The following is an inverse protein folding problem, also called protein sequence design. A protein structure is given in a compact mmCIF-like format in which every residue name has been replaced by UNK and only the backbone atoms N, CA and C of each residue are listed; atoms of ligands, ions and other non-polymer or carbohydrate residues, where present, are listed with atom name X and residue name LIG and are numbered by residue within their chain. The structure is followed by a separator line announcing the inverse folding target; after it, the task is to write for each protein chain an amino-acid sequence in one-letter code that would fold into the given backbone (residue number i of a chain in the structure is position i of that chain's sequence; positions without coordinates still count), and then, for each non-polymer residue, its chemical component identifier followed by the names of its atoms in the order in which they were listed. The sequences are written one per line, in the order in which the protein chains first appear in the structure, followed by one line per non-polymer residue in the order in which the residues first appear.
data_IF_890828260032
#
_entry.id   IF_890828260032
#
_cell.length_a   1.000
_cell.length_b   1.000
_cell.length_c   1.000
_cell.angle_alpha   90.00
_cell.angle_beta   90.00
_cell.angle_gamma   90.00
#
_symmetry.space_group_name_H-M   'P 1'
#
loop_
_entity.id
_entity.type
_entity.pdbx_description
1 polymer ?
#
# COMPACT_ATOMS: atom_id res chain seq x y z
N UNK A 1 -11.40 57.20 27.61
CA UNK A 1 -9.80 56.14 27.41
C UNK A 1 -9.57 55.91 28.53
N UNK A 2 -9.98 54.52 28.82
CA UNK A 2 -9.76 53.55 30.60
C UNK A 2 -8.99 52.67 30.21
N UNK A 3 -8.05 51.99 30.37
CA UNK A 3 -7.08 50.93 30.46
C UNK A 3 -7.99 50.02 31.24
N UNK A 4 -8.57 49.17 30.74
CA UNK A 4 -8.78 47.86 31.56
C UNK A 4 -7.62 46.93 32.14
N UNK A 5 -7.53 47.28 33.31
CA UNK A 5 -6.25 46.63 34.18
C UNK A 5 -6.87 45.32 34.52
N UNK A 6 -5.97 44.59 33.42
CA UNK A 6 -5.71 43.13 33.67
C UNK A 6 -6.18 42.60 35.07
N UNK A 7 -6.83 41.79 35.09
CA UNK A 7 -7.07 41.31 36.76
C UNK A 7 -6.20 40.26 36.63
N UNK A 8 -5.54 40.22 37.49
CA UNK A 8 -4.68 38.67 37.89
C UNK A 8 -5.44 37.90 38.08
N UNK A 9 -5.51 36.68 37.99
CA UNK A 9 -6.45 35.49 38.51
C UNK A 9 -5.63 35.21 40.05
N UNK A 10 -4.44 35.30 40.25
CA UNK A 10 -3.60 34.95 41.11
C UNK A 10 -3.14 35.62 42.77
N UNK A 11 -3.86 37.11 41.68
CA UNK A 11 -4.15 37.99 42.96
C UNK A 11 -5.40 37.81 43.42
N UNK A 12 -6.74 37.30 42.91
CA UNK A 12 -7.87 37.15 43.21
C UNK A 12 -7.85 36.01 44.40
N UNK A 13 -7.13 35.05 44.19
CA UNK A 13 -7.01 33.68 44.80
C UNK A 13 -6.47 33.74 45.85
N UNK A 14 -5.24 34.76 46.08
CA UNK A 14 -4.65 35.49 47.46
C UNK A 14 -5.52 36.39 47.89
N UNK A 15 -6.66 36.77 47.74
CA UNK A 15 -7.42 38.15 48.53
C UNK A 15 -7.58 38.95 48.58
N UNK A 16 -6.46 39.39 47.45
CA UNK A 16 -5.46 41.11 47.16
C UNK A 16 -6.28 41.69 46.02
N UNK A 17 -6.22 43.03 46.29
CA UNK A 17 -7.13 43.67 45.16
C UNK A 17 -8.12 44.17 45.82
N UNK A 18 -9.66 43.93 44.65
CA UNK A 18 -10.64 43.97 44.98
C UNK A 18 -11.46 43.01 45.92
N UNK A 19 -10.58 41.93 46.28
CA UNK A 19 -11.09 40.87 46.38
C UNK A 19 -10.54 40.69 48.19
N UNK A 20 -10.30 41.75 48.79
CA UNK A 20 -9.27 41.77 50.27
C UNK A 20 -10.96 41.60 51.25
N UNK A 21 -11.69 41.96 51.30
CA UNK A 21 -12.69 41.98 52.21
C UNK A 21 -13.77 40.80 51.86
N UNK A 22 -13.75 40.06 50.64
CA UNK A 22 -14.72 39.15 50.76
C UNK A 22 -14.59 37.76 51.53
N UNK A 23 -15.76 36.87 51.83
CA UNK A 23 -15.92 36.03 52.32
C UNK A 23 -14.94 34.86 52.26
N UNK A 24 -14.00 34.08 53.23
CA UNK A 24 -13.24 33.01 53.16
C UNK A 24 -13.48 32.24 52.05
N UNK A 25 -14.69 31.71 52.58
CA UNK A 25 -15.41 30.47 51.50
C UNK A 25 -15.44 30.76 50.58
N UNK A 26 -16.10 31.82 49.96
CA UNK A 26 -16.01 31.95 48.48
C UNK A 26 -14.31 32.18 47.61
N UNK A 27 -13.75 32.49 48.65
CA UNK A 27 -12.01 32.19 48.16
C UNK A 27 -12.17 30.91 47.86
N UNK A 28 -12.40 30.51 49.01
CA UNK A 28 -11.62 28.79 48.91
C UNK A 28 -12.73 28.03 47.61
N UNK A 29 -13.89 28.33 47.62
CA UNK A 29 -14.18 27.54 46.51
C UNK A 29 -13.80 28.05 45.20
N UNK A 30 -13.66 29.40 44.91
CA UNK A 30 -13.22 29.99 43.86
C UNK A 30 -11.78 29.38 43.47
N UNK A 31 -10.98 29.04 44.60
CA UNK A 31 -9.73 28.49 44.12
C UNK A 31 -9.95 27.00 43.95
N UNK A 32 -10.39 26.22 44.11
CA UNK A 32 -10.94 24.67 44.05
C UNK A 32 -11.56 24.81 42.45
N UNK A 33 -12.51 25.81 42.22
CA UNK A 33 -12.53 25.66 41.00
C UNK A 33 -11.93 26.14 39.78
N UNK A 34 -10.83 26.82 40.38
CA UNK A 34 -9.86 27.13 39.09
C UNK A 34 -8.89 25.98 39.19
N UNK A 35 -8.78 25.08 40.52
CA UNK A 35 -7.38 24.28 40.50
C UNK A 35 -7.97 23.08 39.64
N UNK A 36 -9.50 22.40 39.53
CA UNK A 36 -9.98 22.11 38.65
C UNK A 36 -10.38 22.65 36.96
N UNK A 37 -10.37 23.66 36.57
CA UNK A 37 -9.92 24.29 35.55
C UNK A 37 -8.77 23.80 34.87
N UNK A 38 -7.52 23.94 36.19
CA UNK A 38 -6.64 24.25 35.36
C UNK A 38 -6.10 22.54 35.05
N UNK A 39 -6.29 21.49 36.20
CA UNK A 39 -6.29 20.20 36.17
C UNK A 39 -7.21 19.47 34.63
N UNK A 40 -8.14 20.23 34.45
CA UNK A 40 -9.00 19.86 33.41
C UNK A 40 -7.96 20.12 32.04
N UNK A 41 -7.53 21.99 32.00
CA UNK A 41 -6.51 22.01 31.06
C UNK A 41 -5.79 21.29 30.77
N UNK A 42 -4.69 20.86 31.58
CA UNK A 42 -3.89 20.08 31.58
C UNK A 42 -3.93 18.67 30.93
N UNK A 43 -5.14 18.08 30.99
CA UNK A 43 -5.70 16.81 30.60
C UNK A 43 -5.97 17.11 28.83
N UNK A 44 -6.50 18.34 28.65
CA UNK A 44 -6.99 18.65 27.36
C UNK A 44 -5.59 18.64 26.44
N UNK A 45 -4.99 19.38 27.02
CA UNK A 45 -3.53 19.52 26.54
C UNK A 45 -2.94 18.26 26.11
N UNK A 46 -2.92 17.28 27.15
CA UNK A 46 -1.98 15.82 27.03
C UNK A 46 -3.23 15.15 25.67
N UNK A 47 -4.70 15.02 25.72
CA UNK A 47 -5.16 14.48 25.08
C UNK A 47 -4.80 15.23 23.65
N UNK A 48 -5.08 16.71 23.31
CA UNK A 48 -4.61 17.18 21.79
C UNK A 48 -3.63 16.24 21.15
N UNK A 49 -2.48 15.99 22.36
CA UNK A 49 -1.45 15.61 21.61
C UNK A 49 -1.27 14.13 21.34
N UNK A 50 -2.15 13.72 21.87
CA UNK A 50 -2.53 11.83 21.41
C UNK A 50 -3.31 12.10 20.17
N UNK A 51 -3.99 12.76 20.07
CA UNK A 51 -4.87 12.81 19.01
C UNK A 51 -3.46 13.45 17.85
N UNK A 52 -3.18 13.95 17.89
CA UNK A 52 -1.98 14.37 16.93
C UNK A 52 -1.20 12.99 16.34
N UNK A 53 -0.96 12.37 17.34
CA UNK A 53 -0.24 11.20 17.39
C UNK A 53 -0.65 10.13 16.63
N UNK A 54 -2.30 9.55 16.98
CA UNK A 54 -2.76 8.83 16.59
C UNK A 54 -3.15 9.45 14.98
N UNK A 55 -3.21 10.96 14.49
CA UNK A 55 -3.70 11.27 12.58
C UNK A 55 -2.56 11.12 11.96
N UNK A 56 -1.24 10.87 12.71
CA UNK A 56 -0.26 10.79 11.68
C UNK A 56 0.19 9.10 11.74
N UNK A 57 -0.23 8.49 12.61
CA UNK A 57 -0.24 7.03 12.62
C UNK A 57 -1.40 6.27 11.52
N UNK A 58 -2.27 7.01 11.62
CA UNK A 58 -3.44 6.83 10.64
C UNK A 58 -3.08 6.88 9.29
N UNK A 59 -2.53 8.19 9.03
CA UNK A 59 -1.85 8.32 7.67
C UNK A 59 -0.91 7.70 6.96
N UNK A 60 -0.20 7.29 8.06
CA UNK A 60 0.89 6.41 7.70
C UNK A 60 0.14 4.76 7.27
N UNK A 61 -0.64 4.43 8.12
CA UNK A 61 -1.38 3.32 7.77
C UNK A 61 -2.14 3.47 6.39
N UNK A 62 -2.42 4.59 6.42
CA UNK A 62 -3.65 4.53 5.13
C UNK A 62 -2.52 4.50 3.65
N UNK A 63 -1.32 5.18 3.48
CA UNK A 63 -0.31 4.44 2.87
C UNK A 63 0.41 3.68 2.70
N UNK A 64 0.44 2.68 4.05
CA UNK A 64 0.52 1.33 3.81
C UNK A 64 -0.50 0.20 3.18
N UNK A 65 -1.32 0.94 3.55
CA UNK A 65 -3.11 -0.03 2.50
C UNK A 65 -3.07 0.37 1.33
N UNK A 66 -2.51 1.75 1.08
CA UNK A 66 -2.67 1.73 -0.52
C UNK A 66 -1.49 1.12 -1.44
N UNK A 67 -0.82 0.71 -0.23
CA UNK A 67 0.76 0.37 -0.86
C UNK A 67 0.22 -1.31 -1.52
N UNK A 68 -0.66 -1.52 0.01
CA UNK A 68 -1.05 -3.09 -0.21
C UNK A 68 -2.18 -3.26 -1.10
N UNK A 69 -3.11 -2.37 -1.34
CA UNK A 69 -4.07 -2.25 -2.73
C UNK A 69 -3.39 -2.27 -4.05
N UNK A 70 -2.40 -1.89 -3.92
CA UNK A 70 -1.73 -1.40 -5.48
C UNK A 70 -1.16 -3.14 -5.55
N UNK A 71 -0.97 -3.72 -4.93
CA UNK A 71 0.17 -5.18 -4.25
C UNK A 71 -1.34 -5.98 -4.66
N UNK A 72 -2.30 -5.60 -4.14
CA UNK A 72 -3.32 -7.10 -4.65
C UNK A 72 -3.86 -6.80 -5.85
N UNK A 73 -3.97 -5.75 -6.43
CA UNK A 73 -4.62 -5.02 -7.70
C UNK A 73 -3.34 -6.04 -8.62
N UNK A 74 -2.20 -6.19 -8.36
CA UNK A 74 -1.01 -6.61 -9.05
C UNK A 74 -1.10 -8.80 -9.21
N UNK A 75 -2.03 -8.67 -7.53
CA UNK A 75 -1.75 -10.03 -7.48
C UNK A 75 -3.35 -10.95 -7.98
N UNK A 76 -4.09 -9.82 -8.47
CA UNK A 76 -5.82 -10.39 -9.19
C UNK A 76 -5.30 -10.21 -10.76
N UNK A 77 -4.36 -9.79 -11.28
CA UNK A 77 -4.27 -10.36 -13.08
C UNK A 77 -3.40 -11.94 -12.79
N UNK A 78 -2.26 -12.13 -11.42
CA UNK A 78 -2.05 -13.65 -12.02
C UNK A 78 -3.48 -14.82 -11.41
N UNK A 79 -3.89 -14.37 -10.80
CA UNK A 79 -5.56 -15.16 -10.25
C UNK A 79 -6.81 -15.31 -11.40
N UNK A 80 -6.69 -14.98 -12.65
CA UNK A 80 -7.75 -14.49 -13.26
C UNK A 80 -8.10 -15.92 -14.16
N UNK A 81 -9.13 -16.74 -14.26
CA UNK A 81 -9.10 -18.24 -14.49
C UNK A 81 -9.25 -18.27 -15.65
N UNK A 82 -8.97 -17.45 -16.85
CA UNK A 82 -8.80 -17.22 -17.90
C UNK A 82 -6.98 -17.99 -18.20
N UNK A 83 -6.50 -17.97 -17.55
CA UNK A 83 -5.41 -18.48 -17.26
C UNK A 83 -5.08 -19.32 -16.80
N UNK A 84 -5.25 -20.87 -17.28
CA UNK A 84 -4.86 -21.84 -16.82
C UNK A 84 -3.42 -22.50 -17.06
N UNK A 85 -2.97 -23.38 -16.39
CA UNK A 85 -1.73 -23.44 -16.54
C UNK A 85 -1.44 -24.10 -17.63
N UNK A 86 -2.26 -24.60 -18.30
CA UNK A 86 -2.18 -25.02 -19.78
C UNK A 86 -2.15 -24.04 -20.42
N UNK A 87 -2.69 -22.69 -20.36
CA UNK A 87 -2.09 -21.08 -21.20
C UNK A 87 -1.19 -20.75 -20.98
N UNK A 88 -0.82 -20.68 -20.14
CA UNK A 88 0.75 -20.41 -19.73
C UNK A 88 1.94 -21.15 -20.05
N UNK A 89 1.53 -22.46 -20.02
CA UNK A 89 2.35 -23.21 -20.49
C UNK A 89 2.28 -23.39 -22.29
N UNK A 90 1.36 -23.31 -22.68
CA UNK A 90 1.44 -22.69 -24.29
C UNK A 90 2.02 -21.23 -24.95
N UNK A 91 1.77 -20.79 -24.07
CA UNK A 91 2.34 -19.39 -24.21
C UNK A 91 3.97 -19.45 -24.10
N UNK A 92 4.17 -20.17 -22.71
CA UNK A 92 5.88 -20.44 -22.78
C UNK A 92 6.60 -21.08 -23.96
N UNK A 93 5.63 -22.25 -24.56
CA UNK A 93 6.14 -22.81 -26.09
C UNK A 93 6.25 -21.89 -27.43
N UNK A 94 4.97 -20.80 -27.01
CA UNK A 94 5.44 -20.22 -27.96
C UNK A 94 6.20 -19.42 -28.35
N UNK A 95 6.45 -18.76 -26.74
CA UNK A 95 7.61 -17.50 -26.50
C UNK A 95 8.78 -18.55 -26.50
N UNK A 96 8.95 -19.41 -26.39
CA UNK A 96 10.59 -20.45 -26.84
C UNK A 96 10.38 -20.24 -27.94
N UNK A 97 9.73 -20.76 -28.87
CA UNK A 97 9.27 -20.60 -30.21
C UNK A 97 9.92 -19.41 -31.01
N UNK A 98 9.36 -18.06 -30.53
CA UNK A 98 9.60 -17.18 -31.16
C UNK A 98 11.01 -16.85 -31.24
N UNK A 99 11.30 -17.25 -29.50
CA UNK A 99 13.15 -16.46 -29.36
C UNK A 99 13.70 -17.72 -30.14
N UNK A 100 13.79 -19.00 -30.40
CA UNK A 100 14.42 -19.67 -31.43
C UNK A 100 14.75 -19.19 -32.57
N UNK A 101 13.55 -18.92 -33.53
CA UNK A 101 13.19 -17.93 -34.01
C UNK A 101 13.97 -16.73 -34.79
N UNK A 102 13.91 -16.32 -33.69
CA UNK A 102 14.90 -14.59 -33.53
C UNK A 102 16.03 -15.23 -34.05
N UNK A 103 16.99 -15.97 -32.91
CA UNK A 103 18.29 -16.57 -32.55
C UNK A 103 18.62 -17.32 -33.68
N UNK A 104 17.81 -18.14 -34.93
CA UNK A 104 18.05 -18.63 -35.81
C UNK A 104 18.04 -17.58 -36.87
N UNK A 105 16.91 -16.34 -37.02
CA UNK A 105 17.43 -15.32 -37.97
C UNK A 105 18.62 -14.58 -37.53
N UNK A 106 18.83 -14.15 -36.37
CA UNK A 106 20.06 -13.14 -36.29
C UNK A 106 20.97 -14.18 -36.19
N UNK A 107 21.21 -15.14 -35.95
CA UNK A 107 22.56 -16.37 -36.68
C UNK A 107 22.53 -16.27 -37.95
N UNK A 108 21.71 -16.23 -38.73
CA UNK A 108 21.74 -16.11 -40.83
C UNK A 108 22.31 -14.74 -40.87
N UNK A 109 21.52 -13.94 -39.95
CA UNK A 109 21.72 -12.27 -40.38
C UNK A 109 23.74 -12.81 -40.43
N UNK A 110 24.20 -12.89 -39.47
CA UNK A 110 25.32 -12.87 -39.33
C UNK A 110 26.57 -13.93 -40.02
N UNK A 111 25.67 -14.96 -40.39
CA UNK A 111 26.50 -15.69 -42.07
C UNK A 111 26.23 -14.91 -42.46
N UNK A 112 25.02 -14.49 -43.28
CA UNK A 112 25.16 -13.77 -44.13
C UNK A 112 26.42 -12.47 -44.26
N UNK A 113 26.23 -11.59 -43.38
CA UNK A 113 27.42 -10.37 -43.21
C UNK A 113 28.98 -11.05 -43.12
N UNK A 114 29.03 -12.49 -42.29
CA UNK A 114 30.37 -12.90 -42.80
C UNK A 114 30.91 -13.75 -43.85
N UNK A 115 29.74 -14.00 -44.91
CA UNK A 115 29.75 -14.40 -46.59
C UNK A 115 30.20 -13.44 -46.95
N UNK A 116 29.18 -12.34 -46.87
CA UNK A 116 29.60 -10.82 -47.75
C UNK A 116 31.09 -10.30 -47.49
N UNK A 117 31.74 -10.19 -46.12
CA UNK A 117 33.15 -10.10 -45.62
C UNK A 117 33.89 -10.88 -46.37
N UNK A 118 33.83 -12.20 -46.40
CA UNK A 118 34.51 -12.99 -47.08
C UNK A 118 34.93 -13.09 -48.34
N UNK A 119 33.41 -12.47 -48.51
CA UNK A 119 33.26 -11.96 -50.40
C UNK A 119 33.37 -10.99 -50.74
N UNK A 120 34.07 -10.09 -49.90
CA UNK A 120 34.98 -8.52 -50.40
C UNK A 120 36.17 -8.62 -50.07
N UNK A 121 36.70 -9.52 -49.18
CA UNK A 121 37.95 -10.04 -48.66
C UNK A 121 38.97 -10.85 -50.34
N UNK A 122 37.94 -11.67 -51.22
CA UNK A 122 38.45 -12.36 -51.57
C UNK A 122 38.16 -11.67 -53.45
N UNK A 123 38.14 -10.42 -53.07
CA UNK A 123 37.95 -9.89 -54.56
C UNK A 123 39.15 -8.78 -54.43
N UNK A 124 39.01 -8.53 -52.77
CA UNK A 124 40.13 -7.47 -52.53
C UNK A 124 41.75 -8.12 -52.81
N UNK A 125 41.80 -9.26 -52.21
CA UNK A 125 43.06 -10.33 -52.66
C UNK A 125 42.96 -10.32 -54.31
N UNK A 126 41.71 -10.81 -54.87
CA UNK A 126 42.29 -10.98 -56.19
C UNK A 126 42.53 -9.36 -56.99
N UNK A 127 42.08 -8.36 -56.48
CA UNK A 127 42.63 -7.07 -56.89
C UNK A 127 44.16 -6.43 -56.48
N UNK A 128 44.52 -7.26 -55.21
CA UNK A 128 45.63 -6.96 -55.15
C UNK A 128 46.65 -7.40 -56.14
N UNK A 129 46.48 -8.81 -56.07
CA UNK A 129 47.14 -10.19 -56.95
C UNK A 129 47.36 -9.38 -58.27
N UNK A 130 46.21 -8.94 -58.92
CA UNK A 130 46.51 -7.79 -60.64
C UNK A 130 47.09 -6.48 -59.95
N UNK A 131 47.06 -5.93 -59.20
CA UNK A 131 48.14 -4.54 -59.29
C UNK A 131 49.37 -5.37 -59.31
N UNK A 132 49.75 -5.90 -58.06
CA UNK A 132 50.75 -7.10 -58.39
C UNK A 132 51.92 -7.67 -59.95
N UNK A 133 50.79 -7.95 -60.05
CA UNK A 133 50.92 -8.81 -61.23
C UNK A 133 51.60 -7.23 -62.26
N UNK A 134 50.49 -6.38 -62.78
CA UNK A 134 50.92 -5.22 -63.29
C UNK A 134 51.85 -4.82 -63.09
N UNK A 135 52.31 -4.22 -61.54
CA UNK A 135 53.31 -3.72 -60.84
C UNK A 135 54.82 -4.88 -61.72
N UNK A 136 54.84 -5.49 -61.47
CA UNK A 136 55.61 -6.81 -62.21
C UNK A 136 55.79 -6.79 -63.32
N UNK A 137 55.12 -6.54 -64.35
CA UNK A 137 55.03 -5.99 -65.69
C UNK A 137 55.90 -5.01 -65.90
N UNK A 138 55.26 -3.63 -65.14
CA UNK A 138 55.85 -2.35 -65.16
C UNK A 138 57.67 -2.52 -65.17
N UNK A 139 58.07 -3.30 -64.10
CA UNK A 139 59.05 -3.22 -63.38
C UNK A 139 59.83 -4.14 -64.86
N UNK A 140 59.49 -5.04 -65.00
CA UNK A 140 59.78 -6.12 -66.28
C UNK A 140 60.47 -5.20 -67.66
N UNK A 141 59.41 -4.60 -67.61
CA UNK A 141 59.41 -3.31 -68.82
C UNK A 141 60.41 -2.13 -68.97
N UNK A 142 60.48 -2.01 -67.12
CA UNK A 142 61.48 -0.87 -66.82
C UNK A 142 63.32 -1.35 -66.91
N UNK A 143 63.07 -2.83 -66.50
CA UNK A 143 64.51 -3.58 -66.96
C UNK A 143 64.54 -4.07 -68.26
N UNK A 144 63.60 -4.21 -69.15
CA UNK A 144 64.04 -3.83 -70.85
C UNK A 144 64.55 -2.61 -71.37
N UNK A 145 63.90 -1.56 -70.78
CA UNK A 145 63.78 -0.14 -71.20
C UNK A 145 65.06 0.67 -70.56
N UNK A 146 66.06 0.07 -69.45
CA UNK A 146 66.87 0.42 -68.92
C UNK A 146 68.05 0.70 -69.68
N UNK A 147 67.89 1.33 -71.15
CA UNK A 147 68.52 1.76 -72.09
C UNK A 147 67.96 3.09 -72.58
N UNK A 148 68.12 4.03 -71.71
CA UNK A 148 67.60 4.99 -72.80
C UNK A 148 66.60 6.32 -72.00
N UNK A 149 66.98 7.52 -71.53
CA UNK A 149 65.90 8.66 -71.49
C UNK A 149 66.12 9.34 -69.92
N UNK A 150 67.08 10.48 -69.71
CA UNK A 150 67.09 11.48 -68.53
C UNK A 150 65.53 11.86 -68.28
N UNK A 151 64.25 11.38 -68.79
CA UNK A 151 63.04 12.56 -68.61
C UNK A 151 61.97 11.65 -67.78
N UNK A 152 62.31 10.71 -66.83
CA UNK A 152 61.34 9.74 -65.69
C UNK A 152 61.98 10.40 -64.46
N UNK A 153 62.71 11.81 -63.91
CA UNK A 153 63.37 11.76 -63.03
C UNK A 153 61.99 12.40 -62.27
N UNK A 154 62.03 13.51 -63.07
CA UNK A 154 60.63 14.80 -61.97
C UNK A 154 59.34 14.23 -61.81
N UNK A 155 58.91 13.31 -62.38
CA UNK A 155 57.54 12.19 -62.60
C UNK A 155 57.95 11.36 -61.59
N UNK A 156 59.18 10.57 -61.37
CA UNK A 156 59.35 9.90 -60.16
C UNK A 156 59.46 10.96 -58.74
N UNK A 157 59.77 11.91 -58.69
CA UNK A 157 60.01 12.63 -57.70
C UNK A 157 58.78 13.22 -57.32
N UNK A 158 57.89 13.83 -57.79
CA UNK A 158 55.94 14.28 -57.80
C UNK A 158 55.11 12.89 -57.37
N UNK A 159 55.55 11.54 -57.93
CA UNK A 159 54.63 10.36 -57.50
C UNK A 159 55.55 9.75 -55.89
N UNK A 160 56.58 10.00 -55.42
CA UNK A 160 57.66 10.18 -54.08
C UNK A 160 56.99 10.92 -53.37
N UNK A 161 56.32 12.40 -53.43
CA UNK A 161 55.85 13.16 -52.60
C UNK A 161 54.33 12.83 -52.30
N UNK A 162 53.41 12.51 -53.45
CA UNK A 162 52.45 12.22 -53.00
C UNK A 162 51.92 10.75 -52.30
N UNK A 163 52.35 10.06 -52.62
CA UNK A 163 52.76 8.55 -51.80
C UNK A 163 53.23 9.02 -50.43
N UNK A 164 54.12 10.01 -49.83
CA UNK A 164 54.55 10.57 -48.76
C UNK A 164 53.03 11.25 -48.05
N UNK A 165 52.91 12.12 -48.50
CA UNK A 165 51.15 12.91 -48.04
C UNK A 165 50.32 11.91 -47.70
N UNK A 166 49.92 11.08 -48.62
CA UNK A 166 48.89 10.24 -48.36
C UNK A 166 48.74 9.00 -47.11
N UNK A 167 50.40 8.58 -47.06
CA UNK A 167 50.88 8.17 -46.05
C UNK A 167 50.29 8.91 -44.67
N UNK A 168 50.77 10.40 -44.67
CA UNK A 168 50.06 10.58 -43.33
C UNK A 168 49.13 11.29 -43.30
N UNK A 169 48.10 10.84 -43.99
CA UNK A 169 46.38 10.88 -43.53
C UNK A 169 46.35 9.86 -43.42
N UNK A 170 46.75 8.53 -43.32
CA UNK A 170 46.38 7.19 -42.51
C UNK A 170 46.52 7.48 -41.33
N UNK A 171 45.79 7.34 -40.51
CA UNK A 171 45.45 7.60 -39.43
C UNK A 171 46.62 7.64 -38.46
N UNK A 172 46.59 8.81 -37.51
CA UNK A 172 48.55 8.51 -36.89
C UNK A 172 48.45 7.89 -35.63
N UNK A 173 49.43 6.71 -35.21
CA UNK A 173 49.11 6.10 -34.46
C UNK A 173 48.59 6.28 -32.76
N UNK A 174 48.89 7.97 -33.33
CA UNK A 174 48.49 8.84 -31.66
C UNK A 174 46.87 8.63 -31.42
N UNK A 175 46.31 8.69 -33.03
CA UNK A 175 44.68 8.76 -32.79
C UNK A 175 44.14 7.55 -32.19
N UNK A 176 44.84 6.18 -32.81
CA UNK A 176 44.60 5.22 -32.71
C UNK A 176 44.57 4.50 -30.80
N UNK A 177 46.21 5.26 -30.76
CA UNK A 177 45.97 5.13 -29.22
C UNK A 177 45.18 6.36 -28.28
N UNK A 178 44.57 7.23 -28.59
CA UNK A 178 43.72 8.26 -28.05
C UNK A 178 42.56 7.34 -28.16
N UNK A 179 42.19 6.73 -29.26
CA UNK A 179 41.15 5.76 -29.44
C UNK A 179 40.87 4.80 -28.51
N UNK A 180 42.33 4.35 -27.47
CA UNK A 180 42.63 3.16 -26.77
C UNK A 180 42.36 3.60 -25.65
N UNK A 181 42.59 4.67 -25.45
CA UNK A 181 42.68 4.90 -23.87
C UNK A 181 41.15 5.87 -23.71
N UNK A 182 40.35 6.08 -24.89
CA UNK A 182 38.99 6.12 -24.49
C UNK A 182 38.12 5.08 -24.15
N UNK A 183 38.53 4.19 -24.47
CA UNK A 183 37.90 2.86 -24.76
C UNK A 183 38.06 2.40 -22.70
N UNK A 184 36.71 1.72 -21.94
CA UNK A 184 36.84 2.57 -21.12
C UNK A 184 37.67 1.05 -20.07
N UNK A 185 38.45 2.25 -19.53
CA UNK A 185 39.33 1.30 -18.77
C UNK A 185 39.02 0.23 -17.56
N UNK A 186 39.31 -0.94 -17.44
CA UNK A 186 39.43 -2.33 -16.75
C UNK A 186 39.17 -1.76 -14.84
N UNK A 187 39.88 -0.21 -14.64
CA UNK A 187 39.80 0.66 -13.60
C UNK A 187 38.59 1.11 -13.28
N UNK A 188 37.29 1.48 -14.36
CA UNK A 188 36.09 1.95 -14.42
C UNK A 188 35.49 1.53 -13.79
N UNK A 189 35.58 0.15 -14.65
CA UNK A 189 34.60 -1.12 -14.57
C UNK A 189 34.09 -1.31 -13.50
N UNK A 190 35.95 -1.91 -12.56
CA UNK A 190 36.32 -2.33 -11.56
C UNK A 190 35.76 -1.19 -10.33
N UNK A 191 35.60 0.04 -10.52
CA UNK A 191 35.33 1.23 -9.72
C UNK A 191 33.35 1.07 -10.05
N UNK A 192 33.18 0.83 -10.95
CA UNK A 192 31.49 0.53 -10.95
C UNK A 192 30.84 -0.43 -10.32
N UNK A 193 31.70 -1.70 -10.20
CA UNK A 193 31.62 -3.00 -9.88
C UNK A 193 31.35 -2.34 -8.38
N UNK A 194 32.61 -2.27 -8.24
CA UNK A 194 32.53 -2.09 -6.56
C UNK A 194 31.99 -1.15 -5.69
N UNK A 195 31.16 0.07 -6.63
CA UNK A 195 30.07 1.02 -6.14
C UNK A 195 28.76 -0.06 -6.18
N UNK A 196 28.52 -0.97 -7.24
CA UNK A 196 27.44 -1.67 -6.90
C UNK A 196 27.46 -2.42 -5.58
N UNK A 197 28.56 -3.67 -5.94
CA UNK A 197 28.90 -3.87 -4.19
C UNK A 197 28.40 -3.89 -3.27
N UNK A 198 28.82 -2.23 -2.97
CA UNK A 198 28.22 -1.82 -1.54
C UNK A 198 27.16 -1.36 -1.69
N UNK A 199 26.63 -1.08 -2.82
CA UNK A 199 24.91 -0.50 -2.39
C UNK A 199 24.19 -1.20 -2.66
N UNK A 200 24.81 -2.69 -2.53
CA UNK A 200 23.67 -4.34 -2.94
C UNK A 200 24.16 -4.22 -1.18
N UNK A 201 25.11 -4.60 -0.40
CA UNK A 201 25.24 -4.51 0.94
C UNK A 201 24.63 -3.72 2.10
N UNK A 202 24.22 -2.53 1.34
CA UNK A 202 23.53 -2.22 1.76
C UNK A 202 21.76 -2.65 1.85
N UNK A 203 21.26 -3.32 1.00
CA UNK A 203 19.96 -3.84 1.20
C UNK A 203 19.47 -5.00 1.66
N UNK A 204 18.70 -4.84 2.56
CA UNK A 204 18.11 -6.19 3.04
C UNK A 204 18.05 -7.11 2.21
N UNK A 205 18.47 -8.31 2.22
CA UNK A 205 18.24 -9.79 1.35
C UNK A 205 16.37 -9.40 1.79
N UNK A 206 16.59 -10.91 0.12
CA UNK A 206 15.41 -10.85 -0.02
C UNK A 206 14.79 -11.61 1.31
N UNK A 207 15.80 -12.88 1.50
CA UNK A 207 15.14 -13.54 2.87
C UNK A 207 15.15 -13.26 4.10
N UNK A 208 15.95 -11.74 4.51
CA UNK A 208 15.29 -11.13 5.59
C UNK A 208 14.20 -10.22 5.50
N UNK A 209 13.77 -9.95 4.05
CA UNK A 209 12.43 -9.02 4.15
C UNK A 209 11.22 -10.08 3.88
N UNK A 210 11.19 -11.25 3.33
CA UNK A 210 10.41 -12.34 3.27
C UNK A 210 10.13 -12.84 4.95
N UNK A 211 10.76 -13.15 5.76
CA UNK A 211 10.87 -13.49 7.07
C UNK A 211 10.32 -12.00 8.20
N UNK A 212 10.72 -10.91 7.56
CA UNK A 212 10.25 -9.63 8.99
C UNK A 212 8.74 -9.69 7.98
N UNK A 213 8.37 -10.10 6.53
CA UNK A 213 6.42 -9.56 6.36
C UNK A 213 6.21 -10.85 7.33
N UNK A 214 6.56 -11.99 7.20
CA UNK A 214 6.63 -12.96 7.98
C UNK A 214 6.05 -13.03 9.59
N UNK A 215 6.72 -11.86 10.27
CA UNK A 215 7.19 -11.69 11.59
C UNK A 215 5.72 -10.94 11.94
N UNK A 216 5.77 -10.07 10.78
CA UNK A 216 4.77 -8.87 11.08
C UNK A 216 3.24 -9.04 10.62
N UNK A 217 2.87 -10.04 9.65
CA UNK A 217 1.66 -10.90 9.40
C UNK A 217 1.13 -12.05 10.97
N UNK A 218 2.38 -12.07 11.97
CA UNK A 218 1.94 -13.02 13.06
C UNK A 218 1.79 -11.89 14.06
N UNK A 219 2.33 -11.03 14.01
CA UNK A 219 1.55 -9.99 15.07
C UNK A 219 0.44 -9.41 14.24
N UNK A 220 0.24 -8.99 13.58
CA UNK A 220 -0.92 -8.14 12.61
C UNK A 220 -1.94 -9.51 12.47
N UNK A 221 -1.87 -10.85 12.85
CA UNK A 221 -2.86 -11.73 13.24
C UNK A 221 -3.37 -11.90 14.65
N UNK A 222 -2.73 -11.65 15.28
CA UNK A 222 -2.56 -11.78 16.96
C UNK A 222 -3.73 -10.34 17.35
N UNK A 223 -2.99 -9.25 16.33
CA UNK A 223 -4.06 -7.96 16.83
C UNK A 223 -5.14 -8.15 16.63
N UNK A 224 -5.55 -8.70 15.16
CA UNK A 224 -6.59 -8.49 14.93
C UNK A 224 -7.68 -9.92 15.56
N UNK A 225 -7.03 -10.96 15.99
CA UNK A 225 -7.94 -11.73 16.80
C UNK A 225 -8.21 -10.70 17.88
N UNK A 226 -6.93 -10.39 18.56
CA UNK A 226 -8.24 -9.43 19.93
C UNK A 226 -8.87 -8.29 20.04
N UNK A 227 -9.21 -7.90 18.27
CA UNK A 227 -10.44 -7.27 17.92
C UNK A 227 -11.29 -7.53 16.61
N UNK A 228 -11.55 -8.74 17.07
CA UNK A 228 -12.83 -9.45 15.24
C UNK A 228 -13.77 -8.48 16.27
N UNK A 229 -14.68 -7.54 15.77
CA UNK A 229 -15.55 -6.69 16.07
C UNK A 229 -16.56 -6.26 14.45
N UNK A 230 -18.07 -6.63 14.84
CA UNK A 230 -18.77 -6.02 13.71
C UNK A 230 -19.56 -5.34 14.59
N UNK A 231 -20.25 -4.06 13.48
CA UNK A 231 -21.09 -3.39 14.09
C UNK A 231 -21.93 -3.08 12.83
N UNK A 232 -23.33 -2.60 13.11
CA UNK A 232 -24.40 -2.69 12.39
C UNK A 232 -25.33 -1.13 12.91
N UNK A 233 -26.40 -1.01 12.14
CA UNK A 233 -27.04 0.21 12.36
C UNK A 233 -28.41 0.16 11.21
N UNK A 234 -29.54 0.20 12.73
CA UNK A 234 -30.66 0.20 12.26
C UNK A 234 -31.14 1.41 12.36
N UNK A 235 -31.76 1.96 11.06
CA UNK A 235 -31.85 3.58 10.83
C UNK A 235 -33.34 3.87 9.79
N UNK A 236 -33.54 2.72 9.58
CA UNK A 236 -35.26 3.00 8.43
C UNK A 236 -36.30 2.62 9.54
N UNK A 237 -36.28 2.48 10.86
CA UNK A 237 -37.65 2.91 11.50
C UNK A 237 -38.37 1.58 10.94
N UNK A 238 -38.19 1.01 10.54
CA UNK A 238 -39.26 0.13 9.71
C UNK A 238 -38.60 -1.63 9.96
N UNK A 239 -39.74 -2.19 10.40
CA UNK A 239 -39.02 -4.11 10.85
C UNK A 239 -39.54 -4.89 9.51
N UNK A 240 -38.76 -5.62 9.00
CA UNK A 240 -39.14 -7.25 8.29
C UNK A 240 -40.18 -8.40 8.70
N UNK A 241 -40.79 -8.92 8.15
CA UNK A 241 -41.82 -10.07 8.69
C UNK A 241 -41.02 -10.32 9.25
N UNK A 242 -42.21 -11.05 10.90
CA UNK A 242 -41.22 -11.67 11.97
C UNK A 242 -41.22 -10.32 13.13
N UNK A 243 -41.29 -9.19 12.98
CA UNK A 243 -40.46 -8.81 13.59
C UNK A 243 -39.34 -8.34 13.77
N UNK A 244 -38.58 -8.96 12.51
CA UNK A 244 -36.68 -8.34 12.56
C UNK A 244 -36.20 -7.68 11.94
N UNK A 245 -35.52 -7.28 12.91
CA UNK A 245 -34.75 -5.71 12.67
C UNK A 245 -33.86 -6.22 11.50
N UNK A 246 -34.15 -5.00 10.16
CA UNK A 246 -33.34 -5.35 9.00
C UNK A 246 -32.05 -4.35 9.05
N UNK A 247 -30.68 -4.36 9.44
CA UNK A 247 -29.26 -3.84 9.70
C UNK A 247 -29.54 -3.04 8.19
N UNK A 248 -28.81 -2.06 8.82
CA UNK A 248 -29.07 -0.79 7.19
C UNK A 248 -27.46 -0.42 6.71
N UNK A 249 -26.65 -0.36 7.85
CA UNK A 249 -25.50 0.50 7.76
C UNK A 249 -24.82 -0.67 8.37
N UNK A 250 -23.14 -1.11 7.87
CA UNK A 250 -21.94 -1.38 8.33
C UNK A 250 -20.99 -0.38 8.85
N UNK A 251 -21.29 -0.08 10.14
CA UNK A 251 -20.28 0.75 10.59
C UNK A 251 -18.80 0.90 10.82
N UNK A 252 -18.85 -0.91 11.42
CA UNK A 252 -17.41 -1.23 11.49
C UNK A 252 -17.68 -2.99 11.24
N UNK A 253 -15.93 -3.40 10.61
CA UNK A 253 -16.32 -5.17 10.25
C UNK A 253 -14.87 -5.33 10.36
N UNK A 254 -13.78 -5.61 11.43
CA UNK A 254 -12.71 -5.95 11.07
C UNK A 254 -12.45 -7.28 11.01
N UNK A 255 -13.37 -7.85 10.79
CA UNK A 255 -13.60 -9.69 10.33
C UNK A 255 -14.47 -10.08 9.65
N UNK A 256 -14.18 -9.50 8.61
CA UNK A 256 -15.69 -10.11 7.14
C UNK A 256 -15.83 -11.65 7.26
N UNK A 257 -14.81 -12.26 7.36
CA UNK A 257 -14.80 -13.72 7.15
C UNK A 257 -15.81 -14.53 8.33
N UNK A 258 -15.08 -13.66 9.54
CA UNK A 258 -16.08 -14.22 10.57
C UNK A 258 -17.47 -13.65 10.54
N UNK A 259 -17.90 -12.67 10.43
CA UNK A 259 -18.82 -11.87 10.41
C UNK A 259 -19.22 -11.13 9.17
N UNK A 260 -20.26 -12.29 8.64
CA UNK A 260 -21.24 -12.74 7.25
C UNK A 260 -22.10 -11.94 7.21
N UNK A 261 -22.10 -10.70 6.44
CA UNK A 261 -24.05 -9.67 6.62
C UNK A 261 -24.18 -9.83 5.11
N UNK A 262 -25.33 -8.96 4.99
CA UNK A 262 -25.79 -8.29 4.21
C UNK A 262 -26.78 -7.18 4.60
N UNK A 263 -26.39 -6.07 3.21
CA UNK A 263 -27.33 -4.93 3.56
C UNK A 263 -28.91 -4.93 3.91
N UNK A 264 -29.31 -4.20 4.85
CA UNK A 264 -31.18 -4.74 5.08
C UNK A 264 -31.55 -6.11 5.36
N UNK A 265 -30.48 -6.91 5.39
CA UNK A 265 -31.01 -8.36 6.04
C UNK A 265 -31.25 -8.40 7.77
N UNK A 266 -31.85 -9.42 8.04
CA UNK A 266 -32.33 -9.39 9.58
C UNK A 266 -31.08 -10.15 10.33
N UNK A 267 -30.62 -11.27 9.50
CA UNK A 267 -29.54 -11.82 10.46
C UNK A 267 -27.85 -11.32 9.62
N UNK A 268 -26.98 -11.52 11.05
CA UNK A 268 -25.59 -11.71 11.02
C UNK A 268 -24.68 -12.74 11.28
N UNK A 269 -24.23 -14.02 10.26
CA UNK A 269 -23.84 -14.99 10.53
C UNK A 269 -22.01 -14.56 10.80
N UNK A 270 -22.07 -15.54 12.00
CA UNK A 270 -20.37 -15.44 12.95
C UNK A 270 -20.13 -17.06 12.53
N UNK A 271 -18.82 -16.84 12.09
CA UNK A 271 -18.60 -18.92 11.24
C UNK A 271 -18.31 -18.97 12.20
N UNK A 272 -17.05 -18.56 12.70
CA UNK A 272 -16.28 -19.18 14.03
C UNK A 272 -17.19 -19.89 15.05
N UNK A 273 -16.72 -20.81 15.91
CA UNK A 273 -17.55 -21.31 17.25
C UNK A 273 -16.66 -20.27 17.89
N UNK A 274 -17.48 -19.76 19.53
CA UNK A 274 -16.29 -19.05 20.28
C UNK A 274 -17.41 -18.61 21.38
N UNK A 275 -16.78 -18.11 22.48
CA UNK A 275 -17.75 -16.93 23.23
C UNK A 275 -17.55 -15.63 22.77
N UNK A 276 -18.86 -14.74 22.47
CA UNK A 276 -19.08 -13.49 21.98
C UNK A 276 -19.56 -12.67 22.96
N UNK A 277 -19.09 -11.48 22.69
CA UNK A 277 -19.61 -10.36 23.77
C UNK A 277 -20.63 -9.68 22.64
N UNK A 278 -22.19 -9.44 22.91
CA UNK A 278 -22.78 -8.91 21.98
C UNK A 278 -23.18 -8.27 22.93
N UNK A 279 -23.53 -6.16 22.32
CA UNK A 279 -24.66 -5.03 22.45
C UNK A 279 -25.15 -4.48 21.85
N UNK A 280 -26.16 -4.16 22.17
CA UNK A 280 -26.87 -3.32 21.15
C UNK A 280 -27.62 -2.34 21.79
N UNK A 281 -28.45 -1.47 21.33
CA UNK A 281 -28.82 -0.59 22.03
C UNK A 281 -29.99 -0.06 20.34
N UNK A 282 -31.39 0.31 21.30
CA UNK A 282 -33.19 1.04 20.40
C UNK A 282 -33.29 2.51 21.18
N UNK A 283 -33.34 2.74 20.08
CA UNK A 283 -33.69 4.25 20.54
C UNK A 283 -35.03 4.91 20.40
N UNK A 284 -36.01 4.77 21.31
CA UNK A 284 -37.45 4.85 21.02
C UNK A 284 -38.10 5.87 21.60
N UNK A 285 -39.18 6.40 21.94
CA UNK A 285 -40.02 6.85 23.21
C UNK A 285 -40.03 5.52 24.39
N UNK A 286 -41.48 4.79 23.73
CA UNK A 286 -41.49 3.67 24.15
C UNK A 286 -41.11 2.58 24.58
N UNK A 287 -40.49 2.01 25.43
CA UNK A 287 -40.03 1.04 25.92
C UNK A 287 -40.06 -0.49 24.85
N UNK A 288 -39.06 -0.81 23.87
CA UNK A 288 -39.89 -2.02 22.84
C UNK A 288 -39.84 -3.06 23.54
N UNK A 289 -39.97 -4.41 22.97
CA UNK A 289 -40.28 -5.56 23.91
C UNK A 289 -38.81 -6.13 22.46
N UNK A 290 -37.82 -6.82 23.03
CA UNK A 290 -36.68 -7.30 22.03
C UNK A 290 -36.24 -8.80 22.25
N UNK A 291 -36.22 -9.41 21.39
CA UNK A 291 -35.23 -10.71 21.78
C UNK A 291 -34.11 -10.75 20.51
N UNK A 292 -33.27 -11.42 21.18
CA UNK A 292 -31.93 -12.03 20.37
C UNK A 292 -32.30 -13.45 20.13
N UNK A 293 -31.88 -13.65 18.94
CA UNK A 293 -32.27 -14.64 18.56
C UNK A 293 -31.19 -15.54 18.02
N UNK A 294 -30.44 -16.98 18.34
CA UNK A 294 -29.30 -17.62 17.33
C UNK A 294 -29.75 -18.93 16.63
N UNK A 295 -29.62 -18.95 15.99
CA UNK A 295 -30.09 -20.16 14.84
C UNK A 295 -31.58 -19.90 14.99
N UNK A 296 -32.82 -18.81 14.58
CA UNK A 296 -34.06 -18.61 15.01
C UNK A 296 -34.89 -18.99 16.29
N UNK A 297 -33.48 -19.19 17.31
CA UNK A 297 -34.45 -19.41 18.83
C UNK A 297 -33.58 -18.46 19.72
N UNK A 298 -34.82 -18.22 20.25
CA UNK A 298 -34.35 -17.09 21.16
C UNK A 298 -34.11 -17.01 22.46
N UNK A 299 -32.85 -16.78 22.60
CA UNK A 299 -31.44 -16.84 23.52
C UNK A 299 -31.82 -15.74 24.95
N UNK A 300 -32.06 -14.72 24.49
CA UNK A 300 -32.38 -13.74 25.08
C UNK A 300 -33.72 -12.63 24.82
N UNK A 301 -34.07 -11.90 25.82
CA UNK A 301 -35.43 -11.13 25.77
C UNK A 301 -35.67 -10.22 27.02
N UNK A 302 -35.88 -8.85 26.42
CA UNK A 302 -35.75 -7.32 27.17
C UNK A 302 -37.17 -7.32 26.95
N UNK A 303 -38.39 -7.92 27.97
CA UNK A 303 -39.94 -7.67 27.88
C UNK A 303 -40.31 -6.94 28.91
N UNK A 304 -41.37 -6.31 29.08
CA UNK A 304 -41.60 -5.21 29.82
C UNK A 304 -42.77 -5.84 30.90
N UNK A 305 -42.22 -6.81 31.72
CA UNK A 305 -42.94 -7.48 32.74
C UNK A 305 -41.73 -7.95 33.57
N UNK A 306 -42.50 -7.30 35.19
CA UNK A 306 -41.31 -7.81 36.14
C UNK A 306 -41.34 -9.02 36.73
N UNK A 307 -41.15 -9.92 36.17
CA UNK A 307 -42.32 -11.40 36.41
C UNK A 307 -41.63 -12.46 36.04
N UNK A 308 -40.40 -12.47 34.64
CA UNK A 308 -40.27 -13.52 33.98
C UNK A 308 -38.69 -13.43 34.02
N UNK A 309 -37.94 -14.39 34.38
CA UNK A 309 -36.27 -14.27 34.76
C UNK A 309 -36.28 -15.08 33.29
N UNK A 310 -36.17 -14.14 32.16
CA UNK A 310 -35.24 -15.09 31.20
C UNK A 310 -34.20 -13.60 31.29
N UNK A 311 -32.59 -13.80 31.69
CA UNK A 311 -31.86 -12.54 32.08
C UNK A 311 -32.04 -11.73 31.14
N UNK A 312 -32.10 -10.44 31.55
CA UNK A 312 -30.82 -9.61 31.78
C UNK A 312 -31.17 -7.63 31.82
N UNK A 313 -31.03 -6.57 32.94
CA UNK A 313 -31.65 -6.13 33.81
C UNK A 313 -31.35 -4.80 32.56
N UNK A 314 -32.17 -5.15 31.75
CA UNK A 314 -32.81 -3.88 30.97
C UNK A 314 -33.82 -2.62 32.18
N UNK A 315 -32.55 -1.57 32.01
CA UNK A 315 -33.41 -0.28 33.49
C UNK A 315 -34.59 -0.11 32.75
N UNK A 316 -35.13 0.25 34.07
CA UNK A 316 -37.01 1.06 33.75
C UNK A 316 -36.16 2.15 32.60
N UNK A 317 -36.93 2.38 31.44
CA UNK A 317 -36.69 3.70 30.42
C UNK A 317 -37.93 4.46 31.21
N UNK A 318 -36.73 5.61 32.49
CA UNK A 318 -37.86 6.72 33.16
C UNK A 318 -37.81 7.80 31.35
N UNK A 319 -39.21 8.18 31.60
CA UNK A 319 -39.55 9.01 30.51
C UNK A 319 -39.09 10.45 31.20
N UNK A 320 -37.94 11.05 30.71
CA UNK A 320 -36.51 12.00 31.06
C UNK A 320 -37.55 12.88 30.12
N UNK A 321 -38.94 13.37 30.07
CA UNK A 321 -39.09 14.72 29.05
C UNK A 321 -39.36 14.00 27.55
N UNK A 322 -39.47 15.28 26.47
CA UNK A 322 -39.04 15.09 25.37
C UNK A 322 -37.74 16.13 25.05
N UNK A 323 -36.62 15.11 24.35
CA UNK A 323 -35.67 15.56 24.20
C UNK A 323 -35.91 16.77 22.51
N UNK A 324 -35.23 18.18 22.50
CA UNK A 324 -35.45 18.78 21.44
C UNK A 324 -35.02 18.01 20.22
N UNK A 325 -33.64 17.01 20.01
CA UNK A 325 -32.98 16.28 19.18
C UNK A 325 -33.42 14.92 19.30
N UNK A 326 -34.61 14.45 19.62
CA UNK A 326 -35.73 13.06 19.72
C UNK A 326 -35.15 12.24 20.63
N UNK A 327 -35.45 10.69 20.56
CA UNK A 327 -34.89 10.15 21.54
C UNK A 327 -33.24 9.70 21.32
N UNK A 328 -33.06 11.10 22.32
CA UNK A 328 -31.11 10.71 22.98
C UNK A 328 -31.01 9.75 23.85
N UNK A 329 -32.30 8.97 24.76
CA UNK A 329 -31.94 7.60 25.56
C UNK A 329 -32.64 5.97 25.30
N UNK A 330 -32.25 5.35 25.27
CA UNK A 330 -32.49 3.84 24.46
C UNK A 330 -32.91 2.84 25.34
N UNK A 331 -33.23 1.94 25.18
CA UNK A 331 -33.04 0.09 25.51
C UNK A 331 -31.64 -0.04 25.39
N UNK A 332 -30.74 -0.21 26.11
CA UNK A 332 -29.82 -0.63 26.15
C UNK A 332 -29.34 -2.12 26.51
N UNK A 333 -28.23 -2.94 26.00
CA UNK A 333 -27.67 -4.42 26.79
C UNK A 333 -26.21 -4.59 25.96
N UNK A 334 -25.52 -5.01 27.32
CA UNK A 334 -24.62 -5.95 26.64
C UNK A 334 -24.46 -7.26 27.54
N UNK A 335 -24.15 -8.08 26.65
CA UNK A 335 -24.01 -9.59 27.55
C UNK A 335 -23.15 -10.51 26.31
N UNK A 336 -23.08 -11.85 26.93
CA UNK A 336 -22.10 -12.67 26.31
C UNK A 336 -22.67 -14.30 26.02
N UNK A 337 -22.32 -14.80 24.76
CA UNK A 337 -22.84 -15.40 23.93
C UNK A 337 -22.15 -16.79 23.92
N UNK A 338 -22.32 -17.92 24.14
CA UNK A 338 -21.22 -19.02 23.26
C UNK A 338 -22.17 -19.74 22.06
N UNK A 339 -21.35 -19.06 20.98
CA UNK A 339 -21.93 -19.42 19.80
C UNK A 339 -21.57 -21.09 19.14
N UNK A 340 -22.10 -21.69 18.53
CA UNK A 340 -21.83 -22.63 17.45
C UNK A 340 -20.88 -22.32 16.06
N UNK A 341 -20.67 -23.20 15.50
CA UNK A 341 -20.27 -22.63 14.28
C UNK A 341 -21.42 -22.41 13.82
N UNK A 342 -21.13 -21.10 12.42
CA UNK A 342 -21.88 -20.42 11.38
C UNK A 342 -22.97 -20.25 12.38
N UNK A 343 -22.95 -19.54 13.23
CA UNK A 343 -24.13 -19.21 14.01
C UNK A 343 -25.20 -18.33 13.72
N UNK A 344 -26.14 -17.95 13.21
CA UNK A 344 -27.09 -16.88 12.51
C UNK A 344 -27.69 -16.04 13.52
N UNK A 345 -27.32 -14.83 13.90
CA UNK A 345 -27.50 -13.77 15.06
C UNK A 345 -28.74 -13.06 14.47
N UNK A 346 -30.06 -12.91 14.90
CA UNK A 346 -31.02 -11.81 14.54
C UNK A 346 -31.59 -11.31 16.09
N UNK A 347 -31.94 -9.89 15.79
CA UNK A 347 -32.76 -9.44 16.89
C UNK A 347 -34.45 -9.14 16.46
N UNK A 348 -35.35 -9.20 17.03
CA UNK A 348 -36.88 -8.84 16.71
C UNK A 348 -36.98 -7.66 17.74
N UNK A 349 -37.64 -6.49 16.75
CA UNK A 349 -38.12 -5.15 18.01
C UNK A 349 -39.78 -5.46 17.65
N UNK A 350 -40.51 -5.29 18.86
CA UNK A 350 -41.76 -4.67 19.01
C UNK A 350 -41.60 -3.81 19.67
N UNK A 351 -42.24 -2.36 19.16
CA UNK A 351 -41.97 -1.25 19.37
C UNK A 351 -42.77 -0.26 18.65
N UNK A 352 -42.76 0.90 18.87
CA UNK A 352 -43.50 1.91 18.10
C UNK A 352 -42.49 2.16 16.81
N UNK A 353 -43.18 2.49 15.84
CA UNK A 353 -42.45 3.09 14.60
C UNK A 353 -41.26 4.05 14.53
N UNK A 354 -40.65 4.11 13.47
CA UNK A 354 -39.41 4.88 13.68
C UNK A 354 -38.55 4.89 14.84
N UNK A 355 -37.98 3.76 15.18
CA UNK A 355 -37.12 3.30 16.48
C UNK A 355 -35.54 3.39 15.42
N UNK A 356 -34.55 3.79 15.85
CA UNK A 356 -33.01 3.48 15.49
C UNK A 356 -32.90 2.44 16.44
N UNK A 357 -31.84 1.89 16.03
CA UNK A 357 -30.82 0.97 16.86
C UNK A 357 -29.49 0.67 16.44
N UNK A 358 -28.52 -0.02 17.30
CA UNK A 358 -27.61 -0.64 16.59
C UNK A 358 -27.11 -2.31 17.62
N UNK A 359 -26.41 -2.56 16.94
CA UNK A 359 -25.81 -4.29 17.34
C UNK A 359 -24.17 -4.33 17.13
N UNK A 360 -23.45 -4.38 17.94
CA UNK A 360 -22.09 -4.76 17.89
C UNK A 360 -22.12 -6.39 18.65
N UNK A 361 -20.81 -7.22 17.50
CA UNK A 361 -20.24 -8.39 18.44
C UNK A 361 -18.89 -8.54 18.25
N UNK A 362 -18.42 -8.66 19.45
CA UNK A 362 -16.94 -8.72 19.53
C UNK A 362 -16.27 -10.26 20.18
N UNK A 363 -15.71 -11.23 19.00
CA UNK A 363 -15.17 -11.97 19.64
C UNK A 363 -13.96 -12.15 20.74
N UNK A 364 -14.36 -13.00 21.28
CA UNK A 364 -13.58 -12.89 23.00
C UNK A 364 -12.02 -13.51 22.50
#
# INVERSE_FOLDING_TARGET
MGHSAAVDVDDLINGKGEWRNIQDIVRVTFKASIDVIRAQGEKIEALQQKVEALERAVNDRARTEDVKAALDKVRSFEDNPLLSASSFDQMNVEIDAAVRRRVDAANLATRGETQALAAALDRANEDWRAELATATKRLNSLAINGAGGMGTREDELERTYATKSELALKSDMKDVCALLDVKVGVDDVNRALAEVSRELEGKASLGALEASIREQGIINAGLAAERSVGRWIWKSGNVKAGNGVPWNVQSVNTDPENFVWEKNCVSIVANAPGLYEVTFGFFVRKKPAIQLLVNGEPVMAAVNSASYVLHHSSGRLTSVGRHPAGNVTGLTLVDFLALPPKARIAVTYNGESGGEGFISLKKL
#
